data_IF_450603852948
#
_entry.id   IF_450603852948
#
_cell.length_a   1.000
_cell.length_b   1.000
_cell.length_c   1.000
_cell.angle_alpha   90.00
_cell.angle_beta   90.00
_cell.angle_gamma   90.00
#
_symmetry.space_group_name_H-M   'P 1'
#
loop_
_entity.id
_entity.type
_entity.pdbx_description
1 polymer ?
#
# COMPACT_ATOMS: atom_id res chain seq x y z
N UNK A 1 -0.25 9.53 2.15
CA UNK A 1 -0.75 9.28 3.47
C UNK A 1 -1.67 8.51 3.13
N UNK A 2 -1.51 7.37 4.14
CA UNK A 2 -2.91 6.23 4.40
C UNK A 2 -3.79 5.93 4.91
N UNK A 3 -4.37 7.46 4.94
CA UNK A 3 -5.84 8.00 5.48
C UNK A 3 -7.10 8.34 4.61
N UNK A 4 -8.28 8.25 4.40
CA UNK A 4 -8.84 9.02 3.57
C UNK A 4 -9.70 10.08 4.97
N UNK A 5 -9.96 9.73 5.94
CA UNK A 5 -10.28 10.51 6.70
C UNK A 5 -9.21 11.71 7.00
N UNK A 6 -9.84 13.44 7.64
CA UNK A 6 -9.04 14.31 7.76
C UNK A 6 -7.90 14.36 8.85
N UNK A 7 -7.20 15.28 8.25
CA UNK A 7 -6.30 15.65 9.24
C UNK A 7 -6.59 15.97 11.10
N UNK A 8 -6.43 14.98 12.01
CA UNK A 8 -6.68 15.06 13.09
C UNK A 8 -6.42 16.70 13.94
N UNK A 9 -7.16 17.31 14.86
CA UNK A 9 -7.23 18.31 15.42
C UNK A 9 -7.09 17.86 16.69
N UNK A 10 -5.55 18.42 17.34
CA UNK A 10 -4.92 18.26 18.59
C UNK A 10 -5.85 19.18 19.57
N UNK A 11 -6.30 18.97 20.38
CA UNK A 11 -6.62 20.08 21.42
C UNK A 11 -6.60 19.04 22.91
N UNK A 12 -6.25 19.73 23.62
CA UNK A 12 -5.79 19.22 24.88
C UNK A 12 -6.90 18.53 25.75
N UNK A 13 -8.13 18.79 25.64
CA UNK A 13 -8.98 18.34 26.31
C UNK A 13 -10.18 17.24 25.30
N UNK A 14 -9.86 17.05 24.10
CA UNK A 14 -9.99 15.94 22.87
C UNK A 14 -9.29 14.55 23.13
N UNK A 15 -10.76 13.60 23.31
CA UNK A 15 -10.12 12.14 22.60
C UNK A 15 -9.30 11.83 21.76
N UNK A 16 -8.42 11.25 21.86
CA UNK A 16 -7.45 10.87 20.67
C UNK A 16 -8.27 10.59 19.46
N UNK A 17 -7.80 11.37 17.74
CA UNK A 17 -8.93 11.08 16.67
C UNK A 17 -8.28 9.58 16.51
N UNK A 18 -9.93 9.03 16.07
CA UNK A 18 -9.60 7.45 15.76
C UNK A 18 -8.81 6.76 14.53
N UNK A 19 -8.94 8.36 13.49
CA UNK A 19 -8.13 8.33 12.20
C UNK A 19 -7.75 9.70 11.62
N UNK A 20 -6.77 9.66 10.79
CA UNK A 20 -6.41 10.85 10.12
C UNK A 20 -4.76 10.99 10.47
N UNK A 21 -4.54 10.16 11.09
CA UNK A 21 -2.41 10.26 10.87
C UNK A 21 -2.10 9.26 9.88
N UNK A 22 -2.76 8.12 9.31
CA UNK A 22 -2.30 7.61 8.04
C UNK A 22 -1.30 6.34 8.57
N UNK A 23 -0.79 6.43 9.55
CA UNK A 23 0.21 5.45 10.01
C UNK A 23 -0.18 4.06 10.27
N UNK A 24 -1.53 3.36 10.60
CA UNK A 24 -1.86 2.63 11.20
C UNK A 24 -2.03 1.37 10.25
N UNK A 25 -2.28 1.19 9.15
CA UNK A 25 -2.22 -0.11 8.20
C UNK A 25 -0.69 -0.04 8.45
N UNK A 26 0.30 0.56 8.07
CA UNK A 26 1.68 0.53 7.30
C UNK A 26 2.24 0.19 8.13
N UNK A 27 2.02 0.77 9.64
CA UNK A 27 2.57 -0.18 10.72
C UNK A 27 2.13 -1.32 11.48
N UNK A 28 1.24 -1.42 11.26
CA UNK A 28 0.04 -2.95 11.59
C UNK A 28 0.85 -4.34 10.69
N UNK A 29 1.12 -3.60 9.52
CA UNK A 29 1.42 -4.72 8.53
C UNK A 29 3.14 -4.89 9.01
N UNK A 30 3.73 -4.06 9.45
CA UNK A 30 5.35 -4.11 9.72
C UNK A 30 5.73 -4.84 10.83
N UNK A 31 4.72 -4.68 11.75
CA UNK A 31 4.52 -5.93 13.09
C UNK A 31 3.96 -7.20 12.38
N UNK A 32 3.07 -7.63 11.73
CA UNK A 32 2.42 -8.87 11.14
C UNK A 32 4.18 -9.65 10.24
N UNK A 33 4.78 -8.71 9.47
CA UNK A 33 5.95 -9.16 8.59
C UNK A 33 6.64 -9.14 9.90
N UNK A 34 7.11 -8.96 10.43
CA UNK A 34 8.32 -8.60 11.73
C UNK A 34 8.72 -10.42 12.15
N UNK A 35 8.07 -11.36 12.14
CA UNK A 35 7.89 -12.78 12.14
C UNK A 35 7.40 -13.45 11.31
N UNK A 36 7.46 -12.92 10.03
CA UNK A 36 7.73 -13.75 8.50
C UNK A 36 6.15 -14.14 8.26
N UNK A 37 4.84 -13.21 8.65
CA UNK A 37 3.77 -13.02 8.80
C UNK A 37 3.57 -12.34 7.38
N UNK A 38 2.29 -11.68 7.40
CA UNK A 38 1.95 -10.62 6.61
C UNK A 38 0.69 -9.73 6.94
N UNK A 39 -0.25 -8.72 6.27
CA UNK A 39 -1.77 -8.16 6.34
C UNK A 39 -1.85 -7.98 5.19
N UNK A 40 -3.12 -8.21 4.90
CA UNK A 40 -3.58 -8.08 3.42
C UNK A 40 -5.20 -7.30 3.60
N UNK A 41 -5.36 -6.74 2.50
CA UNK A 41 -6.31 -5.98 2.63
C UNK A 41 -7.34 -6.65 1.25
N UNK A 42 -8.35 -7.25 1.60
CA UNK A 42 -9.43 -7.59 0.02
C UNK A 42 -10.72 -6.28 0.68
N UNK A 43 -10.73 -5.77 -0.59
CA UNK A 43 -12.00 -4.75 -0.88
C UNK A 43 -12.97 -5.26 -1.10
N UNK A 44 -14.20 -4.94 -1.63
CA UNK A 44 -14.93 -4.93 -2.33
C UNK A 44 -16.54 -3.56 -2.47
N UNK A 45 -15.86 -2.31 -3.38
CA UNK A 45 -16.94 -1.47 -2.93
C UNK A 45 -18.20 -1.63 -3.12
N UNK A 46 -18.84 -0.61 -1.92
CA UNK A 46 -20.03 -1.05 -1.30
C UNK A 46 -20.80 -2.11 -1.02
N UNK A 47 -19.37 -2.89 -0.77
CA UNK A 47 -20.02 -4.19 0.41
C UNK A 47 -18.98 -4.33 1.73
N UNK A 48 -17.86 -4.20 1.47
CA UNK A 48 -17.17 -4.16 2.58
C UNK A 48 -15.71 -4.39 2.46
N UNK A 49 -14.74 -4.38 3.36
CA UNK A 49 -13.22 -5.08 3.47
C UNK A 49 -12.99 -5.75 3.94
N UNK A 50 -12.18 -7.29 4.10
CA UNK A 50 -11.55 -7.91 5.10
C UNK A 50 -10.52 -7.68 5.40
N UNK A 51 -9.49 -7.55 6.30
CA UNK A 51 -8.21 -7.82 6.64
C UNK A 51 -7.68 -9.06 7.28
N UNK A 52 -7.02 -9.51 6.62
CA UNK A 52 -6.27 -10.90 7.17
C UNK A 52 -4.93 -10.56 7.17
N UNK A 53 -4.77 -11.49 8.41
CA UNK A 53 -3.12 -11.24 9.63
C UNK A 53 -3.27 -12.59 9.19
N UNK A 54 -1.49 -12.97 8.79
CA UNK A 54 -1.08 -14.22 8.82
C UNK A 54 0.44 -14.11 9.67
N UNK A 55 0.25 -15.21 10.46
CA UNK A 55 1.17 -15.32 11.33
C UNK A 55 1.89 -17.02 11.27
N UNK A 56 2.88 -16.81 11.14
CA UNK A 56 3.84 -18.63 11.41
C UNK A 56 3.20 -19.38 12.84
N UNK A 57 2.82 -20.53 12.64
CA UNK A 57 1.85 -21.06 13.65
C UNK A 57 2.72 -22.25 14.81
N UNK A 58 4.28 -22.18 13.92
CA UNK A 58 5.52 -22.85 14.94
C UNK A 58 6.33 -21.29 14.97
N UNK A 59 6.86 -21.25 16.50
CA UNK A 59 7.84 -20.71 16.70
C UNK A 59 9.28 -20.36 16.57
N UNK A 60 9.40 -21.81 15.94
CA UNK A 60 11.02 -21.70 15.24
C UNK A 60 11.19 -21.22 13.70
N UNK A 61 9.50 -21.20 12.93
CA UNK A 61 9.51 -20.14 12.03
C UNK A 61 9.07 -18.78 12.28
N UNK A 62 8.69 -17.85 13.26
CA UNK A 62 8.89 -16.64 13.89
C UNK A 62 10.22 -16.17 13.74
N UNK A 63 10.87 -16.26 12.96
CA UNK A 63 12.29 -15.26 12.71
C UNK A 63 12.32 -14.05 12.72
N UNK A 64 13.06 -12.95 13.25
CA UNK A 64 13.22 -11.83 12.64
C UNK A 64 13.14 -11.94 11.80
N UNK A 65 12.65 -10.34 10.92
CA UNK A 65 13.04 -10.12 9.42
C UNK A 65 13.31 -8.66 9.82
N UNK A 66 14.54 -8.14 10.05
CA UNK A 66 15.12 -7.20 9.69
C UNK A 66 16.21 -6.31 8.22
N UNK A 67 15.70 -5.17 8.50
CA UNK A 67 16.76 -4.40 7.33
C UNK A 67 18.30 -4.65 7.20
N UNK A 68 19.21 -4.72 6.15
CA UNK A 68 20.09 -5.30 6.12
C UNK A 68 21.02 -4.27 5.15
N UNK A 69 21.48 -3.08 5.87
CA UNK A 69 22.34 -2.38 5.19
C UNK A 69 23.28 -3.19 3.67
N UNK A 70 23.32 -2.87 2.63
CA UNK A 70 24.27 -3.76 1.71
C UNK A 70 24.47 -2.94 0.33
N UNK A 71 24.96 -3.39 -0.66
CA UNK A 71 25.42 -2.94 -1.93
C UNK A 71 23.72 -3.27 -2.40
N UNK A 72 22.74 -4.43 -2.41
CA UNK A 72 21.73 -3.93 -3.06
C UNK A 72 20.62 -3.23 -2.34
N UNK A 73 20.32 -2.80 -0.99
CA UNK A 73 20.00 -1.92 -0.26
C UNK A 73 20.43 -0.55 -0.99
N UNK A 74 21.46 -0.47 -1.13
CA UNK A 74 21.99 1.10 -1.83
C UNK A 74 20.94 1.27 -2.90
N UNK A 75 21.04 0.42 -3.66
CA UNK A 75 20.39 0.68 -5.36
C UNK A 75 18.85 1.22 -5.32
N UNK A 76 18.50 1.15 -4.16
CA UNK A 76 16.89 1.51 -4.23
C UNK A 76 16.59 2.78 -3.81
N UNK A 77 18.34 3.68 -3.15
CA UNK A 77 18.04 5.12 -2.90
C UNK A 77 18.94 5.66 -4.65
N UNK A 78 19.46 4.55 -5.25
CA UNK A 78 20.19 5.72 -6.14
C UNK A 78 19.41 5.16 -7.71
N UNK A 79 18.21 4.57 -7.53
CA UNK A 79 17.46 4.89 -8.58
C UNK A 79 16.96 6.02 -9.56
N UNK A 80 17.63 5.51 -10.95
CA UNK A 80 17.24 6.65 -12.31
C UNK A 80 15.46 6.50 -12.33
N UNK A 81 15.48 7.54 -13.42
CA UNK A 81 14.43 7.04 -13.71
C UNK A 81 13.95 6.44 -14.84
N UNK A 82 13.58 5.30 -15.11
CA UNK A 82 13.23 3.94 -16.15
C UNK A 82 12.06 4.25 -16.93
N UNK A 83 12.33 3.77 -18.20
CA UNK A 83 10.93 3.73 -18.69
C UNK A 83 10.13 2.71 -18.47
N UNK A 84 8.54 2.82 -18.37
CA UNK A 84 7.78 2.28 -17.89
C UNK A 84 7.65 0.68 -18.27
N UNK A 85 7.50 -0.52 -17.98
CA UNK A 85 7.42 -1.59 -18.52
C UNK A 85 6.12 -2.07 -19.16
N UNK A 86 4.94 -1.32 -18.93
CA UNK A 86 4.09 -1.38 -19.71
C UNK A 86 3.42 -0.51 -20.34
N UNK A 87 2.69 -0.50 -21.56
CA UNK A 87 1.76 0.60 -22.01
C UNK A 87 1.24 1.02 -21.49
N UNK A 88 1.11 2.27 -21.24
CA UNK A 88 0.35 3.60 -20.80
C UNK A 88 -0.27 4.02 -21.81
N UNK A 89 -1.91 4.05 -22.01
CA UNK A 89 -2.34 4.55 -22.87
C UNK A 89 -2.13 5.95 -23.10
N UNK A 90 -2.92 6.77 -23.52
CA UNK A 90 -2.90 7.88 -23.64
C UNK A 90 -4.10 8.73 -22.79
N UNK A 91 -4.02 10.20 -22.47
CA UNK A 91 -4.56 10.52 -21.51
C UNK A 91 -6.06 10.85 -22.40
N UNK A 92 -5.89 11.46 -23.93
CA UNK A 92 -7.11 11.57 -24.90
C UNK A 92 -6.90 9.89 -25.51
N UNK A 93 -7.54 9.02 -25.53
CA UNK A 93 -7.82 7.63 -26.41
C UNK A 93 -8.49 8.29 -27.65
N UNK A 94 -8.32 7.73 -28.85
CA UNK A 94 -8.69 8.14 -29.97
C UNK A 94 -9.82 7.72 -30.03
N UNK A 95 -11.06 8.23 -30.12
CA UNK A 95 -12.50 7.91 -30.33
C UNK A 95 -12.82 7.36 -31.71
N UNK A 96 -12.88 6.02 -31.81
CA UNK A 96 -13.39 5.60 -33.15
C UNK A 96 -14.91 5.39 -33.22
N UNK A 97 -15.54 6.24 -32.40
CA UNK A 97 -17.04 5.94 -33.16
C UNK A 97 -17.48 6.35 -34.55
N UNK A 98 -16.71 7.23 -35.05
CA UNK A 98 -16.69 7.58 -36.01
C UNK A 98 -16.47 7.20 -37.68
N UNK A 99 -15.17 6.00 -36.92
CA UNK A 99 -14.33 5.55 -37.96
C UNK A 99 -15.11 4.73 -38.56
N UNK A 100 -16.17 3.54 -38.36
CA UNK A 100 -17.29 2.60 -38.80
C UNK A 100 -18.34 3.38 -40.28
N UNK A 101 -18.48 4.59 -39.71
CA UNK A 101 -19.32 5.12 -40.94
C UNK A 101 -19.20 5.75 -42.56
N UNK A 102 -17.88 5.84 -42.95
CA UNK A 102 -17.31 6.00 -43.48
C UNK A 102 -16.35 5.08 -44.67
N UNK A 103 -17.18 3.90 -44.79
CA UNK A 103 -16.78 2.72 -45.39
C UNK A 103 -17.99 2.05 -45.73
#
# INVERSE_FOLDING_TARGET
MYSTAPAPQIGEHSRPPLAGFGYGLPISRLYAKYFQGDLQLYSMEGHGTDAVIYLKALSTDSIERLPVYNKAALKNYKVSQEADDWCIPSKEPLDLSNYKVAK
#
